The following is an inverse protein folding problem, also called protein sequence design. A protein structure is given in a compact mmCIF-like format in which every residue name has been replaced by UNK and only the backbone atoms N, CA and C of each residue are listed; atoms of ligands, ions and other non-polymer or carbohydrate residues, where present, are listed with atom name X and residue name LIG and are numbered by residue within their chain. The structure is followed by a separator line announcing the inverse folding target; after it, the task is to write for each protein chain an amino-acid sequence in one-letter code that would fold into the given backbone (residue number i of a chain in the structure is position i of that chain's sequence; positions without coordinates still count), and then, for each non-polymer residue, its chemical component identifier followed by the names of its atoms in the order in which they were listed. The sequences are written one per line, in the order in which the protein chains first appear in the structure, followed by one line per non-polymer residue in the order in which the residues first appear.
data_IF_091303656385
#
_entry.id   IF_091303656385
#
_cell.length_a   1.000
_cell.length_b   1.000
_cell.length_c   1.000
_cell.angle_alpha   90.00
_cell.angle_beta   90.00
_cell.angle_gamma   90.00
#
_symmetry.space_group_name_H-M   'P 1'
#
loop_
_entity.id
_entity.type
_entity.pdbx_description
1 polymer ?
#
# COMPACT_ATOMS: atom_id res chain seq x y z
N UNK A 1 2.42 -4.35 -14.52
CA UNK A 1 2.58 -3.09 -13.18
C UNK A 1 2.09 -1.78 -14.06
N UNK A 2 0.68 -2.24 -14.77
CA UNK A 2 0.30 -1.14 -15.21
C UNK A 2 -0.36 -0.08 -14.80
N UNK A 3 -0.67 -0.37 -13.36
CA UNK A 3 -1.67 0.13 -12.49
C UNK A 3 -0.82 1.53 -11.90
N UNK A 4 0.74 1.29 -11.88
CA UNK A 4 1.49 2.32 -10.75
C UNK A 4 1.71 3.68 -12.00
N UNK A 5 1.59 3.17 -13.37
CA UNK A 5 1.86 4.65 -14.69
C UNK A 5 0.88 5.19 -14.80
N UNK A 6 -0.34 4.67 -14.80
CA UNK A 6 -1.49 5.70 -15.09
C UNK A 6 -2.15 6.36 -14.41
N UNK A 7 -2.07 6.48 -13.13
CA UNK A 7 -2.99 7.21 -11.88
C UNK A 7 -4.06 7.24 -11.88
N UNK A 8 -5.07 6.39 -13.12
CA UNK A 8 -6.80 6.04 -12.74
C UNK A 8 -6.76 4.86 -12.46
N UNK A 9 -6.99 4.98 -11.10
CA UNK A 9 -7.88 3.93 -10.37
C UNK A 9 -8.74 3.57 -10.77
N UNK A 10 -9.19 2.46 -11.79
CA UNK A 10 -10.47 1.82 -12.40
C UNK A 10 -10.77 1.59 -11.10
N UNK A 11 -11.83 1.57 -10.60
CA UNK A 11 -12.28 1.16 -9.29
C UNK A 11 -12.85 -0.41 -9.52
N UNK A 12 -11.92 -1.39 -9.99
CA UNK A 12 -12.87 -2.71 -9.71
C UNK A 12 -12.44 -3.20 -8.78
N UNK A 13 -13.34 -4.40 -8.44
CA UNK A 13 -13.24 -5.24 -7.27
C UNK A 13 -12.34 -5.84 -6.95
N UNK A 14 -11.09 -6.76 -7.94
CA UNK A 14 -9.64 -7.16 -7.56
C UNK A 14 -8.55 -6.21 -7.26
N UNK A 15 -9.16 -5.08 -7.62
CA UNK A 15 -8.54 -3.56 -7.14
C UNK A 15 -8.14 -3.16 -6.57
N UNK A 16 -9.82 -2.82 -5.69
CA UNK A 16 -10.09 -2.50 -4.53
C UNK A 16 -9.50 -3.41 -3.07
N UNK A 17 -9.72 -4.73 -3.63
CA UNK A 17 -9.29 -5.36 -2.82
C UNK A 17 -7.78 -5.48 -2.35
N UNK A 18 -6.79 -5.43 -3.52
CA UNK A 18 -5.33 -5.01 -3.43
C UNK A 18 -4.92 -3.71 -2.39
N UNK A 19 -5.69 -2.87 -2.84
CA UNK A 19 -5.58 -1.44 -2.04
C UNK A 19 -5.81 -2.38 -0.08
N UNK A 20 -7.44 -2.77 -0.21
CA UNK A 20 -7.20 -2.48 0.96
C UNK A 20 -6.97 -3.89 1.63
N UNK A 21 -5.72 -4.63 1.00
CA UNK A 21 -4.93 -5.51 1.62
C UNK A 21 -3.79 -4.96 2.42
N UNK A 22 -3.07 -3.81 0.90
CA UNK A 22 -1.68 -2.87 1.85
C UNK A 22 -2.28 -2.03 3.19
N UNK A 23 -3.41 -1.38 2.62
CA UNK A 23 -4.17 -0.82 4.35
C UNK A 23 -3.80 -1.44 5.14
N UNK A 24 -4.22 -2.36 4.71
CA UNK A 24 -4.67 -3.53 6.12
C UNK A 24 -3.31 -3.72 6.84
N UNK A 25 -2.51 -4.22 5.96
CA UNK A 25 -1.07 -4.82 6.10
C UNK A 25 -0.13 -3.67 7.05
N UNK A 26 -0.66 -2.55 6.60
CA UNK A 26 0.17 -0.80 7.17
C UNK A 26 -0.03 -0.59 8.61
N UNK A 27 -1.67 -0.98 8.74
CA UNK A 27 -2.29 -0.56 10.27
C UNK A 27 -1.98 -1.50 10.98
N UNK A 28 -1.97 -2.62 10.44
CA UNK A 28 -1.50 -3.82 11.57
C UNK A 28 -0.17 -3.97 12.07
N UNK A 29 1.05 -3.57 11.09
CA UNK A 29 2.41 -2.95 11.48
C UNK A 29 2.53 -2.10 12.08
N UNK A 30 1.34 -1.18 12.12
CA UNK A 30 1.31 -0.02 12.74
C UNK A 30 1.03 -0.13 14.32
N UNK A 31 0.73 -1.97 14.46
CA UNK A 31 0.55 -2.08 16.49
C UNK A 31 -1.21 -2.19 16.41
N UNK A 32 -1.87 -1.44 15.41
CA UNK A 32 -3.36 -1.68 15.56
C UNK A 32 -4.06 -3.32 15.07
N UNK A 33 -4.47 -3.54 16.18
CA UNK A 33 -5.42 -4.76 15.84
C UNK A 33 -7.15 -4.37 15.57
N UNK A 34 -6.78 -4.67 14.12
CA UNK A 34 -8.04 -4.84 13.35
C UNK A 34 -8.05 -6.02 12.58
N UNK A 35 -9.36 -6.25 11.81
CA UNK A 35 -9.42 -7.59 11.27
C UNK A 35 -9.98 -6.40 10.03
N UNK A 36 -9.28 -7.55 8.41
CA UNK A 36 -9.95 -6.89 6.86
C UNK A 36 -11.54 -6.19 6.78
N UNK A 37 -12.41 -7.35 7.78
CA UNK A 37 -13.75 -6.38 7.44
C UNK A 37 -14.19 -5.38 8.26
N UNK A 38 -13.40 -5.14 9.51
CA UNK A 38 -13.58 -4.05 10.34
C UNK A 38 -13.00 -2.57 9.37
N UNK A 39 -11.64 -3.14 8.70
CA UNK A 39 -11.17 -2.33 7.60
C UNK A 39 -11.91 -1.99 6.45
N UNK A 40 -12.51 -2.64 5.65
CA UNK A 40 -13.97 -2.41 5.01
C UNK A 40 -15.09 -1.46 4.98
N UNK A 41 -15.44 -1.74 6.32
CA UNK A 41 -16.33 -1.02 6.83
C UNK A 41 -16.09 0.27 7.62
N UNK A 42 -14.64 0.78 7.99
CA UNK A 42 -14.18 2.29 7.85
C UNK A 42 -13.73 2.88 6.77
N UNK A 43 -13.72 2.47 5.38
CA UNK A 43 -13.25 3.51 4.44
C UNK A 43 -14.30 3.33 3.45
N UNK A 44 -15.32 4.28 3.07
CA UNK A 44 -15.77 4.49 2.03
C UNK A 44 -15.06 4.09 0.88
N UNK A 45 -15.76 3.51 -0.37
CA UNK A 45 -15.20 3.02 -1.43
C UNK A 45 -14.71 4.50 -2.16
N UNK A 46 -15.56 5.37 -2.34
CA UNK A 46 -14.77 6.71 -2.91
C UNK A 46 -12.95 7.23 -2.76
N UNK A 47 -12.76 6.98 -1.29
CA UNK A 47 -11.75 7.20 -0.44
C UNK A 47 -11.31 6.37 -0.55
N UNK A 48 -11.01 5.29 -0.93
CA UNK A 48 -10.24 4.21 -0.52
C UNK A 48 -8.59 4.84 -1.98
N UNK A 49 -9.26 5.45 -3.15
CA UNK A 49 -7.51 5.25 -3.71
C UNK A 49 -6.59 6.41 -3.26
N UNK A 50 -7.39 7.48 -2.88
CA UNK A 50 -6.99 8.62 -1.99
C UNK A 50 -6.00 8.32 -0.62
N UNK A 51 -6.89 7.57 0.34
CA UNK A 51 -6.11 6.61 1.33
C UNK A 51 -4.84 5.82 0.96
N UNK A 52 -4.96 4.78 -0.39
CA UNK A 52 -4.14 4.04 -0.70
C UNK A 52 -3.19 4.63 -1.17
N UNK A 53 -2.56 5.94 -1.90
CA UNK A 53 -1.75 7.03 -2.63
C UNK A 53 -0.96 6.63 -1.14
N UNK A 54 -1.44 7.63 -0.32
CA UNK A 54 -0.86 7.94 0.92
C UNK A 54 -0.40 6.99 1.68
N UNK A 55 -1.01 5.60 1.91
CA UNK A 55 -0.62 4.50 2.28
C UNK A 55 0.82 4.10 1.53
N UNK A 56 0.62 4.02 0.31
CA UNK A 56 1.70 3.28 -0.43
C UNK A 56 3.44 4.11 -0.64
N UNK A 57 2.68 5.37 -0.06
CA UNK A 57 3.67 6.57 -0.34
C UNK A 57 4.68 6.23 1.06
N UNK A 58 4.03 6.18 2.05
CA UNK A 58 4.49 5.25 3.81
C UNK A 58 5.04 4.28 3.26
N UNK A 59 4.51 3.05 2.64
CA UNK A 59 5.43 2.14 2.77
C UNK A 59 6.51 2.36 1.85
N UNK A 60 6.59 2.93 0.82
CA UNK A 60 7.57 2.76 -0.16
C UNK A 60 8.73 3.76 0.35
N UNK A 61 8.14 4.66 0.91
CA UNK A 61 9.63 5.55 2.05
C UNK A 61 9.96 4.67 3.28
N UNK A 62 9.50 3.57 3.62
CA UNK A 62 9.96 2.88 4.75
C UNK A 62 11.05 1.66 4.29
N UNK A 63 9.65 1.02 3.65
CA UNK A 63 10.30 -0.27 3.06
C UNK A 63 11.68 -0.54 2.54
N UNK A 64 11.95 0.63 1.65
CA UNK A 64 12.67 0.55 0.37
C UNK A 64 13.78 1.90 0.33
N UNK A 65 13.88 2.31 1.42
CA UNK A 65 15.05 3.44 1.17
C UNK A 65 16.31 3.05 0.11
N UNK A 66 16.36 4.27 -1.41
CA UNK A 66 17.41 4.36 -2.08
C UNK A 66 18.69 3.46 -1.86
N UNK A 67 18.87 3.97 0.02
CA UNK A 67 20.39 3.61 -0.04
C UNK A 67 20.41 2.08 0.75
N UNK A 68 19.35 1.27 0.73
CA UNK A 68 18.94 -0.19 1.29
C UNK A 68 19.57 -0.88 -0.21
N UNK A 69 18.46 -0.32 -1.39
CA UNK A 69 19.22 -0.82 -2.27
C UNK A 69 20.65 -0.95 -3.17
N UNK A 70 20.76 0.32 -2.36
CA UNK A 70 22.35 0.16 -3.28
C UNK A 70 23.17 -0.50 -2.33
N UNK A 71 23.04 -1.00 -0.75
CA UNK A 71 23.74 -1.81 -0.14
C UNK A 71 23.49 -3.22 -0.73
N UNK A 72 22.61 -3.25 -1.03
CA UNK A 72 22.01 -5.01 -2.26
C UNK A 72 23.03 -5.01 -3.42
N UNK A 73 23.26 -4.04 -4.08
CA UNK A 73 24.31 -3.61 -5.50
C UNK A 73 25.12 -4.11 -4.85
N UNK A 74 26.58 -3.76 -3.81
CA UNK A 74 27.59 -3.40 -2.98
C UNK A 74 27.88 -4.71 -2.80
N UNK A 75 26.62 -5.71 -2.04
CA UNK A 75 27.54 -7.18 -1.68
C UNK A 75 27.16 -7.96 -2.81
N UNK A 76 27.46 -7.72 -4.38
CA UNK A 76 27.89 -8.58 -5.24
C UNK A 76 29.29 -8.27 -5.44
N UNK A 77 30.16 -8.95 -4.31
CA UNK A 77 31.89 -8.74 -4.16
C UNK A 77 32.11 -10.21 -3.68
#
# INVERSE_FOLDING_TARGET
NDMLAKGQFSLGENEAKLMRALIYAMVRSGGTECTLDEMKGAIPMNDLPDIFIVVYEIFSGQTFQNSDMEKLKQEKK
#
